data_IF_904035345115
#
_entry.id   IF_904035345115
#
_cell.length_a   1.000
_cell.length_b   1.000
_cell.length_c   1.000
_cell.angle_alpha   90.00
_cell.angle_beta   90.00
_cell.angle_gamma   90.00
#
_symmetry.space_group_name_H-M   'P 1'
#
loop_
_entity.id
_entity.type
_entity.pdbx_description
1 polymer ?
#
# COMPACT_ATOMS: atom_id res chain seq x y z
N UNK A 1 17.22 35.65 4.08
CA UNK A 1 17.37 35.57 2.95
C UNK A 1 16.39 35.46 1.91
N UNK A 2 15.25 34.62 2.37
CA UNK A 2 14.34 34.94 1.25
C UNK A 2 13.61 36.74 1.00
N UNK A 3 13.61 37.34 2.59
CA UNK A 3 13.93 38.84 1.92
C UNK A 3 14.78 39.67 0.93
N UNK A 4 15.34 39.04 0.62
CA UNK A 4 16.24 40.26 -0.95
C UNK A 4 16.30 39.11 -1.78
N UNK A 5 14.84 38.28 -2.31
CA UNK A 5 15.09 38.06 -3.40
C UNK A 5 16.16 36.72 -3.77
N UNK A 6 16.39 36.49 -3.21
CA UNK A 6 17.25 34.95 -3.16
C UNK A 6 15.98 33.17 -3.01
N UNK A 7 14.58 34.13 -2.81
CA UNK A 7 13.84 32.57 -2.60
C UNK A 7 13.89 31.70 -3.63
N UNK A 8 13.86 32.33 -4.50
CA UNK A 8 13.67 31.20 -6.24
C UNK A 8 15.50 29.98 -6.09
N UNK A 9 16.31 31.03 -5.82
CA UNK A 9 17.80 30.19 -6.09
C UNK A 9 18.04 29.35 -4.63
N UNK A 10 17.36 29.70 -3.29
CA UNK A 10 17.60 28.72 -2.16
C UNK A 10 16.12 27.90 -2.47
N UNK A 11 15.55 27.75 -3.11
CA UNK A 11 13.99 26.68 -3.32
C UNK A 11 14.91 26.10 -4.14
N UNK A 12 15.51 25.99 -5.33
CA UNK A 12 15.80 25.31 -6.77
C UNK A 12 16.94 24.54 -6.07
N UNK A 13 18.16 25.02 -4.75
CA UNK A 13 18.85 24.12 -3.65
C UNK A 13 17.97 22.91 -3.09
N UNK A 14 16.91 23.26 -2.20
CA UNK A 14 16.21 22.41 -1.88
C UNK A 14 15.64 21.40 -2.62
N UNK A 15 15.69 21.81 -3.86
CA UNK A 15 14.88 20.86 -4.75
C UNK A 15 15.90 19.91 -5.21
N UNK A 16 17.29 20.40 -5.22
CA UNK A 16 18.47 19.17 -5.75
C UNK A 16 18.61 18.30 -4.54
N UNK A 17 18.48 19.02 -3.08
CA UNK A 17 18.57 18.21 -2.11
C UNK A 17 17.77 17.17 -1.72
N UNK A 18 16.10 17.23 -1.95
CA UNK A 18 14.89 16.64 -1.91
C UNK A 18 15.12 15.91 -3.07
N UNK A 19 15.44 15.54 -3.92
CA UNK A 19 15.50 14.42 -5.06
C UNK A 19 17.03 13.71 -4.61
N UNK A 20 17.92 14.05 -4.38
CA UNK A 20 19.58 13.24 -3.84
C UNK A 20 19.09 12.24 -3.08
N UNK A 21 18.24 13.15 -2.12
CA UNK A 21 17.89 12.49 -0.39
C UNK A 21 17.13 11.18 -1.27
N UNK A 22 16.17 11.48 -1.52
CA UNK A 22 15.25 10.49 -2.56
C UNK A 22 15.91 9.19 -3.37
N UNK A 23 16.77 9.41 -3.98
CA UNK A 23 17.71 8.72 -5.10
C UNK A 23 18.40 7.86 -3.76
N UNK A 24 19.24 8.31 -2.88
CA UNK A 24 20.02 8.07 -2.39
C UNK A 24 19.24 6.69 -0.97
N UNK A 25 17.85 6.93 -1.18
CA UNK A 25 17.31 6.41 -0.15
C UNK A 25 16.80 5.15 -1.22
N UNK A 26 16.47 4.99 -2.00
CA UNK A 26 15.65 4.03 -3.20
C UNK A 26 17.01 2.68 -3.69
N UNK A 27 18.55 3.85 -3.27
CA UNK A 27 19.39 2.79 -4.08
C UNK A 27 19.75 2.21 -2.68
N UNK A 28 19.77 2.60 -1.44
CA UNK A 28 19.96 1.96 -0.18
C UNK A 28 18.88 0.65 0.11
N UNK A 29 17.07 0.95 -0.52
CA UNK A 29 16.47 -0.11 -0.30
C UNK A 29 17.23 -1.25 -1.68
N UNK A 30 17.39 -0.74 -2.75
CA UNK A 30 17.95 -1.37 -3.85
C UNK A 30 18.97 -2.63 -3.77
N UNK A 31 19.91 -2.08 -3.07
CA UNK A 31 21.25 -3.05 -2.47
C UNK A 31 20.62 -3.81 -1.15
N UNK A 32 19.57 -4.07 -0.74
CA UNK A 32 19.01 -4.60 -0.07
C UNK A 32 17.78 -5.45 -0.23
N UNK A 33 17.76 -5.89 -2.00
CA UNK A 33 16.59 -6.53 -2.73
C UNK A 33 16.95 -8.38 -1.94
N UNK A 34 17.72 -8.63 -1.78
CA UNK A 34 18.30 -10.08 -1.43
C UNK A 34 17.81 -10.28 0.57
N UNK A 35 17.33 -9.07 0.76
CA UNK A 35 16.65 -9.79 2.42
C UNK A 35 15.56 -10.80 1.83
N UNK A 36 15.55 -11.33 3.23
CA UNK A 36 14.20 -11.75 3.55
C UNK A 36 13.30 -11.42 3.37
N UNK A 37 11.99 -11.49 3.07
CA UNK A 37 10.73 -10.85 2.66
C UNK A 37 10.07 -10.14 4.47
N UNK A 38 10.22 -10.49 5.43
CA UNK A 38 9.79 -9.39 6.81
C UNK A 38 10.88 -8.63 6.68
N UNK A 39 12.18 -8.69 6.32
CA UNK A 39 13.49 -7.94 6.89
C UNK A 39 13.10 -6.95 5.78
N UNK A 40 12.60 -6.92 4.64
CA UNK A 40 12.79 -6.22 3.57
C UNK A 40 11.62 -5.26 4.11
N UNK A 41 10.36 -6.21 4.15
CA UNK A 41 9.05 -5.32 4.45
C UNK A 41 9.07 -4.00 5.35
N UNK A 42 10.48 -4.63 6.38
CA UNK A 42 10.40 -3.56 7.68
C UNK A 42 11.51 -2.35 7.60
N UNK A 43 12.54 -3.20 6.43
CA UNK A 43 13.33 -1.99 5.97
C UNK A 43 12.64 -0.78 5.34
N UNK A 44 11.95 -1.67 4.65
CA UNK A 44 10.99 -0.45 3.47
C UNK A 44 10.39 0.74 4.48
N UNK A 45 9.88 0.09 5.23
CA UNK A 45 8.58 1.26 6.48
C UNK A 45 9.44 1.63 7.23
N UNK A 46 10.88 1.45 7.60
CA UNK A 46 11.72 2.35 8.22
C UNK A 46 12.23 3.22 7.72
N UNK A 47 12.70 3.23 6.39
CA UNK A 47 13.18 4.03 5.60
C UNK A 47 12.48 4.94 5.32
N UNK A 48 11.62 4.61 4.67
CA UNK A 48 10.14 5.47 4.41
C UNK A 48 9.60 6.52 5.58
N UNK A 49 9.50 6.41 6.71
CA UNK A 49 9.24 6.75 7.74
C UNK A 49 10.37 7.86 8.24
N UNK A 50 11.71 7.55 8.35
CA UNK A 50 13.25 8.19 8.09
C UNK A 50 12.84 9.50 6.91
N UNK A 51 12.52 8.97 5.80
CA UNK A 51 12.40 9.90 4.51
C UNK A 51 10.94 11.43 4.66
N UNK A 52 9.81 10.73 5.36
CA UNK A 52 8.98 11.48 5.53
C UNK A 52 9.48 12.25 7.11
N UNK A 53 9.56 12.27 8.00
CA UNK A 53 10.36 12.53 8.91
C UNK A 53 11.31 13.38 8.63
N UNK A 54 12.20 13.48 7.51
CA UNK A 54 13.03 14.48 7.23
C UNK A 54 12.26 15.47 6.43
N UNK A 55 11.35 15.00 5.89
CA UNK A 55 10.98 16.01 4.66
C UNK A 55 10.24 17.20 5.61
N UNK A 56 9.63 16.12 6.66
CA UNK A 56 8.91 17.77 7.63
C UNK A 56 9.71 18.12 8.55
N UNK A 57 10.77 17.98 8.70
CA UNK A 57 11.84 18.48 9.53
C UNK A 57 12.27 19.73 8.80
N UNK A 58 12.56 19.70 7.46
CA UNK A 58 12.91 20.53 6.33
C UNK A 58 11.87 21.43 5.69
N UNK A 59 10.41 21.64 6.17
CA UNK A 59 9.50 21.94 5.38
C UNK A 59 9.42 23.26 6.90
N UNK A 60 9.73 22.67 8.32
CA UNK A 60 9.72 23.29 9.33
C UNK A 60 10.60 24.40 9.51
N UNK A 61 11.82 24.19 8.82
CA UNK A 61 12.73 24.93 9.20
C UNK A 61 12.64 25.64 7.90
N UNK A 62 12.27 25.37 6.69
CA UNK A 62 11.63 26.34 5.58
C UNK A 62 10.37 26.59 5.14
N UNK A 63 9.69 26.67 6.52
CA UNK A 63 8.16 27.14 6.59
C UNK A 63 7.64 28.33 5.97
N UNK A 64 8.83 29.45 5.98
CA UNK A 64 8.38 31.02 5.58
C UNK A 64 8.91 30.48 3.79
N UNK A 65 9.59 29.61 3.54
CA UNK A 65 9.89 29.74 1.85
C UNK A 65 8.65 28.58 1.37
N UNK A 66 8.20 27.64 1.99
CA UNK A 66 6.96 26.79 1.50
C UNK A 66 5.85 27.14 1.77
N UNK A 67 5.37 28.67 2.43
CA UNK A 67 4.11 29.30 2.44
C UNK A 67 4.24 29.98 1.61
N UNK A 68 5.10 30.94 0.85
CA UNK A 68 5.75 32.14 -0.02
C UNK A 68 5.69 31.51 -1.11
N UNK A 69 6.59 30.67 -1.61
CA UNK A 69 6.56 29.98 -3.13
C UNK A 69 5.38 29.19 -3.39
N UNK A 70 4.24 28.71 -2.60
CA UNK A 70 3.81 27.71 -2.90
C UNK A 70 2.28 29.03 -3.35
N UNK A 71 2.42 30.28 -2.51
CA UNK A 71 1.35 30.94 -2.59
C UNK A 71 1.73 31.79 -3.67
N UNK A 72 2.80 32.46 -4.05
CA UNK A 72 3.63 33.55 -5.19
C UNK A 72 4.12 32.41 -6.43
N UNK A 73 4.68 31.85 -6.48
CA UNK A 73 4.60 30.68 -7.47
C UNK A 73 3.63 29.88 -8.33
N UNK A 74 3.38 30.39 -9.60
CA UNK A 74 2.02 29.85 -10.31
C UNK A 74 1.86 28.14 -10.13
N UNK A 75 0.53 27.76 -10.90
CA UNK A 75 -0.21 26.26 -10.34
C UNK A 75 1.07 25.56 -10.74
N UNK A 76 2.10 25.26 -10.46
CA UNK A 76 3.39 23.79 -10.78
C UNK A 76 3.97 23.98 -9.42
N UNK A 77 3.82 25.19 -8.42
CA UNK A 77 5.02 24.92 -6.99
C UNK A 77 4.19 24.39 -6.59
N UNK A 78 5.16 23.29 -5.88
CA UNK A 78 4.68 22.33 -4.81
C UNK A 78 5.04 22.59 -3.54
N UNK A 79 4.35 21.86 -2.68
CA UNK A 79 4.89 21.96 -1.12
C UNK A 79 6.65 20.98 -1.34
N UNK A 80 7.14 21.74 -0.18
CA UNK A 80 8.33 20.90 -0.18
C UNK A 80 8.42 19.41 0.09
N UNK A 81 7.03 19.29 1.40
CA UNK A 81 6.80 17.73 1.63
C UNK A 81 6.16 16.63 0.23
N UNK A 82 5.27 17.47 -0.38
CA UNK A 82 4.83 16.81 -2.27
C UNK A 82 5.96 16.81 -3.00
N UNK A 83 7.42 17.78 -2.76
CA UNK A 83 7.91 17.68 -4.01
C UNK A 83 8.61 16.18 -3.53
N UNK A 84 9.10 16.07 -2.44
CA UNK A 84 9.74 15.23 -1.80
C UNK A 84 8.77 13.48 -1.82
N UNK A 85 8.02 13.65 -1.87
CA UNK A 85 7.02 12.61 -2.41
C UNK A 85 7.04 12.18 -4.20
N UNK A 86 6.79 13.11 -4.81
CA UNK A 86 6.90 13.39 -5.87
C UNK A 86 8.64 12.80 -6.38
N UNK A 87 9.22 13.08 -6.33
CA UNK A 87 11.14 12.30 -5.97
C UNK A 87 11.15 11.12 -5.87
N UNK A 88 10.83 10.57 -4.65
CA UNK A 88 10.68 9.26 -3.84
C UNK A 88 9.97 8.50 -5.15
N UNK A 89 8.52 8.47 -5.47
CA UNK A 89 7.70 8.04 -6.33
C UNK A 89 8.67 7.70 -7.87
N UNK A 90 9.63 8.70 -8.20
CA UNK A 90 9.96 9.05 -9.07
C UNK A 90 11.11 7.92 -9.44
N UNK A 91 12.10 7.69 -8.32
CA UNK A 91 12.85 6.66 -8.20
C UNK A 91 12.62 5.56 -7.98
N UNK A 92 11.35 5.03 -6.61
CA UNK A 92 10.56 4.36 -6.95
C UNK A 92 10.27 3.52 -8.24
N UNK A 93 9.92 4.02 -9.22
CA UNK A 93 9.83 3.84 -10.27
C UNK A 93 11.10 3.24 -11.30
N UNK A 94 12.01 4.03 -10.98
CA UNK A 94 13.21 4.22 -11.48
C UNK A 94 13.70 3.02 -11.50
N UNK A 95 13.40 2.01 -10.03
CA UNK A 95 13.48 1.10 -9.16
C UNK A 95 12.86 -0.13 -9.53
N UNK A 96 12.68 -0.12 -10.82
CA UNK A 96 11.13 -0.84 -10.74
C UNK A 96 11.18 -2.38 -9.82
N UNK A 97 12.57 -2.83 -9.83
CA UNK A 97 12.52 -4.67 -8.66
C UNK A 97 12.36 -4.14 -7.35
N UNK A 98 12.57 -2.82 -6.83
CA UNK A 98 12.04 -2.79 -5.54
C UNK A 98 10.78 -2.71 -5.15
N UNK A 99 10.49 -1.66 -5.95
CA UNK A 99 8.94 -1.44 -6.25
C UNK A 99 7.78 -3.25 -6.53
N UNK A 100 8.79 -4.23 -6.91
CA UNK A 100 8.06 -5.25 -7.69
C UNK A 100 7.76 -6.43 -6.39
N UNK A 101 9.12 -5.82 -5.72
CA UNK A 101 9.29 -6.78 -4.45
C UNK A 101 8.67 -6.29 -3.35
N UNK A 102 8.52 -5.01 -2.69
CA UNK A 102 7.67 -4.62 -2.18
C UNK A 102 6.03 -4.57 -2.21
N UNK A 103 5.64 -4.83 -3.88
CA UNK A 103 4.57 -5.25 -3.90
C UNK A 103 4.18 -6.85 -3.44
N UNK A 104 4.56 -7.79 -3.55
CA UNK A 104 4.85 -8.90 -3.88
C UNK A 104 5.01 -9.15 -2.07
N UNK A 105 5.85 -8.86 -1.60
CA UNK A 105 6.41 -9.62 -0.64
C UNK A 105 5.74 -9.14 0.90
N UNK A 106 4.59 -7.85 0.36
CA UNK A 106 3.41 -7.40 1.14
C UNK A 106 2.22 -8.02 0.89
N UNK A 107 2.18 -8.50 -0.12
CA UNK A 107 0.71 -9.43 -0.99
C UNK A 107 0.74 -10.65 0.04
N UNK A 108 2.07 -11.40 0.05
CA UNK A 108 2.32 -12.88 0.47
C UNK A 108 2.51 -12.27 2.07
N UNK A 109 2.40 -11.39 2.62
CA UNK A 109 2.19 -11.28 4.11
C UNK A 109 0.83 -11.12 4.63
N UNK A 110 0.39 -10.32 3.53
CA UNK A 110 -1.46 -10.84 3.81
C UNK A 110 -1.85 -11.65 3.70
N UNK A 111 -1.69 -12.53 2.39
CA UNK A 111 -2.30 -13.76 2.42
C UNK A 111 -1.72 -14.68 3.47
N UNK A 112 -0.47 -14.76 4.06
CA UNK A 112 -0.14 -15.63 4.82
C UNK A 112 -1.13 -15.29 6.23
N UNK A 113 -1.72 -14.18 6.61
CA UNK A 113 -2.60 -13.45 6.84
C UNK A 113 -4.16 -14.39 6.75
N UNK A 114 -4.25 -14.79 5.85
CA UNK A 114 -5.58 -14.86 4.95
C UNK A 114 -6.01 -16.73 5.83
N UNK A 115 -4.27 -17.09 5.92
CA UNK A 115 -3.82 -18.59 6.07
C UNK A 115 -4.12 -18.60 7.48
N UNK A 116 -4.32 -18.14 8.40
CA UNK A 116 -4.29 -18.00 9.79
C UNK A 116 -2.74 -17.70 10.64
N UNK A 117 -1.67 -17.47 9.46
CA UNK A 117 -0.77 -16.72 10.43
C UNK A 117 -1.05 -15.81 11.25
N UNK A 118 -0.13 -15.81 12.41
CA UNK A 118 0.01 -14.24 13.02
C UNK A 118 0.66 -13.63 12.36
N UNK A 119 0.22 -12.05 12.04
CA UNK A 119 0.93 -11.09 11.10
C UNK A 119 1.34 -9.62 11.63
N UNK A 120 2.47 -9.56 11.74
CA UNK A 120 2.38 -7.96 12.31
C UNK A 120 1.50 -6.82 10.69
N UNK A 121 0.13 -6.64 11.55
CA UNK A 121 -0.77 -6.06 10.73
C UNK A 121 -0.19 -4.12 10.88
N UNK A 122 0.62 -3.82 12.02
CA UNK A 122 0.91 -2.78 11.93
C UNK A 122 2.14 -2.29 10.50
N UNK A 123 3.07 -3.70 10.67
CA UNK A 123 3.77 -3.31 9.27
C UNK A 123 2.86 -2.86 8.17
N UNK A 124 1.93 -3.99 7.80
CA UNK A 124 0.78 -3.92 6.75
C UNK A 124 0.41 -2.59 6.87
N UNK A 125 -0.17 -2.16 7.72
CA UNK A 125 -0.54 -0.57 7.83
C UNK A 125 0.41 0.62 7.27
N UNK A 126 1.49 0.21 7.54
CA UNK A 126 2.76 1.28 7.50
C UNK A 126 3.08 1.26 5.68
N UNK A 127 3.42 -0.06 5.60
CA UNK A 127 3.39 -0.18 4.14
C UNK A 127 1.98 0.03 2.89
N UNK A 128 0.81 -0.12 3.17
CA UNK A 128 -0.15 0.23 2.90
C UNK A 128 0.08 1.57 2.54
N UNK A 129 -0.23 2.78 3.44
CA UNK A 129 0.04 4.13 3.35
C UNK A 129 1.35 4.49 2.80
N UNK A 130 2.23 3.97 2.45
CA UNK A 130 3.47 4.00 1.48
C UNK A 130 2.87 4.11 0.43
N UNK A 131 2.07 2.87 -0.08
CA UNK A 131 1.22 3.37 -1.48
C UNK A 131 0.23 4.13 -1.44
N UNK A 132 -0.66 4.57 -0.62
CA UNK A 132 -1.20 5.72 -0.54
C UNK A 132 -0.89 7.39 -0.57
N UNK A 133 0.27 7.46 0.14
CA UNK A 133 1.44 8.60 0.42
C UNK A 133 2.36 8.82 -1.17
N UNK A 134 2.26 7.89 -2.06
CA UNK A 134 2.47 7.58 -3.54
C UNK A 134 1.92 7.71 -4.34
N UNK A 135 0.07 7.86 -4.20
CA UNK A 135 -0.30 8.04 -5.07
C UNK A 135 -0.50 6.35 -6.34
N UNK A 136 0.30 5.72 -5.18
CA UNK A 136 0.28 3.52 -5.90
C UNK A 136 -0.56 3.41 -5.56
N UNK A 137 -1.42 3.85 -4.56
CA UNK A 137 -2.53 2.26 -4.25
C UNK A 137 -3.62 1.84 -5.24
N UNK A 138 -4.08 3.03 -5.81
CA UNK A 138 -5.23 2.45 -6.67
C UNK A 138 -5.29 2.44 -7.78
N UNK A 139 -3.51 2.61 -8.62
CA UNK A 139 -3.07 1.95 -9.91
C UNK A 139 -2.33 0.64 -10.13
N UNK A 140 -1.43 0.45 -8.57
CA UNK A 140 -0.47 -0.40 -8.54
C UNK A 140 -0.93 -1.79 -7.30
N UNK A 141 -1.26 -1.11 -6.12
CA UNK A 141 -1.48 -1.58 -5.04
C UNK A 141 -2.75 -2.51 -5.02
N UNK A 142 -4.32 -1.82 -4.92
CA UNK A 142 -5.25 -2.47 -4.91
C UNK A 142 -5.79 -3.42 -6.40
N UNK A 143 -4.97 -2.80 -7.17
CA UNK A 143 -5.68 -4.53 -7.98
C UNK A 143 -4.79 -5.63 -8.46
N UNK A 144 -3.66 -5.58 -7.56
CA UNK A 144 -3.02 -6.36 -7.73
C UNK A 144 -3.72 -7.23 -6.51
N UNK A 145 -3.62 -6.47 -5.13
CA UNK A 145 -4.39 -7.10 -4.10
C UNK A 145 -5.66 -8.02 -3.99
N UNK A 146 -6.39 -7.29 -5.19
CA UNK A 146 -7.64 -7.79 -5.47
C UNK A 146 -7.61 -8.86 -6.37
N UNK A 147 -6.64 -8.95 -7.69
CA UNK A 147 -6.19 -10.43 -8.00
C UNK A 147 -5.96 -11.24 -6.95
N UNK A 148 -5.09 -11.21 -6.31
CA UNK A 148 -4.82 -12.42 -5.19
C UNK A 148 -5.73 -12.98 -4.57
N UNK A 149 -6.42 -11.71 -4.06
CA UNK A 149 -7.82 -12.30 -3.09
C UNK A 149 -8.83 -12.97 -3.69
N UNK A 150 -8.89 -12.93 -5.14
CA UNK A 150 -9.94 -13.81 -5.93
C UNK A 150 -9.34 -15.26 -6.44
N UNK A 151 -7.88 -14.65 -6.78
CA UNK A 151 -7.41 -16.17 -6.83
C UNK A 151 -7.54 -17.11 -5.02
N UNK A 152 -7.23 -16.54 -4.23
CA UNK A 152 -7.15 -17.35 -2.84
C UNK A 152 -8.73 -18.17 -2.64
N UNK A 153 -9.76 -16.75 -2.80
CA UNK A 153 -11.55 -17.41 -2.55
C UNK A 153 -11.70 -18.44 -3.50
N UNK A 154 -11.55 -18.40 -4.64
CA UNK A 154 -11.90 -18.91 -6.05
C UNK A 154 -11.46 -20.68 -5.30
N UNK A 155 -9.73 -20.55 -5.37
CA UNK A 155 -9.62 -22.15 -4.56
C UNK A 155 -10.04 -22.19 -2.94
N UNK A 156 -10.43 -21.71 -2.66
CA UNK A 156 -10.97 -21.75 -0.87
C UNK A 156 -12.15 -22.54 -0.74
N UNK A 157 -13.18 -21.84 -2.02
CA UNK A 157 -14.20 -22.15 -2.31
C UNK A 157 -14.38 -23.15 -3.04
N UNK A 158 -13.86 -23.22 -3.68
CA UNK A 158 -13.87 -25.01 -4.51
C UNK A 158 -13.35 -26.03 -3.09
N UNK A 159 -12.52 -25.59 -2.33
CA UNK A 159 -11.66 -27.09 -1.31
C UNK A 159 -13.09 -27.03 -0.19
N UNK A 160 -13.24 -26.11 0.41
CA UNK A 160 -14.25 -25.77 1.44
C UNK A 160 -15.51 -26.40 1.41
N UNK A 161 -16.65 -26.21 -0.32
CA UNK A 161 -17.75 -26.95 -0.77
C UNK A 161 -17.29 -28.41 -1.17
N UNK A 162 -16.10 -28.81 -1.38
CA UNK A 162 -15.98 -30.47 -1.11
C UNK A 162 -15.92 -30.81 0.29
N UNK A 163 -15.60 -29.83 1.40
CA UNK A 163 -15.18 -30.95 2.58
C UNK A 163 -16.52 -30.09 3.65
N UNK A 164 -17.09 -29.50 3.76
CA UNK A 164 -18.43 -28.83 3.83
C UNK A 164 -19.61 -29.53 3.88
N UNK A 165 -20.19 -29.63 4.41
CA UNK A 165 -22.06 -29.50 4.33
C UNK A 165 -22.25 -28.12 4.23
N UNK A 166 -23.44 -27.88 3.42
CA UNK A 166 -24.13 -26.13 2.95
C UNK A 166 -24.17 -25.76 4.49
N UNK A 167 -24.81 -25.83 5.49
CA UNK A 167 -24.87 -25.25 6.79
C UNK A 167 -23.47 -24.80 7.39
N UNK A 168 -22.56 -25.74 7.46
CA UNK A 168 -21.34 -25.13 7.58
C UNK A 168 -20.42 -24.44 6.75
N UNK A 169 -20.78 -24.49 5.46
CA UNK A 169 -19.85 -23.98 4.55
C UNK A 169 -20.37 -22.19 4.54
N UNK A 170 -21.99 -22.04 4.94
CA UNK A 170 -22.44 -20.91 4.70
C UNK A 170 -21.96 -19.68 5.91
N UNK A 171 -21.78 -20.81 7.02
CA UNK A 171 -21.12 -20.20 8.20
C UNK A 171 -19.36 -19.65 7.74
N UNK A 172 -18.41 -20.38 7.73
CA UNK A 172 -17.67 -20.36 7.13
C UNK A 172 -17.32 -19.48 6.31
N UNK A 173 -18.41 -18.75 5.17
CA UNK A 173 -18.20 -17.68 4.15
C UNK A 173 -18.54 -16.38 4.84
N UNK A 174 -19.83 -16.47 6.13
CA UNK A 174 -19.54 -15.66 6.98
C UNK A 174 -18.63 -15.23 7.65
N UNK A 175 -17.80 -16.15 8.17
CA UNK A 175 -16.60 -15.88 8.93
C UNK A 175 -15.47 -15.11 8.34
N UNK A 176 -15.10 -15.51 6.74
CA UNK A 176 -14.27 -14.98 5.65
C UNK A 176 -14.85 -13.33 5.49
N UNK A 177 -15.97 -12.75 5.35
CA UNK A 177 -16.29 -11.50 5.18
C UNK A 177 -16.43 -10.66 6.23
N UNK A 178 -16.81 -11.68 7.61
CA UNK A 178 -16.13 -10.72 8.68
C UNK A 178 -14.64 -10.12 8.98
N UNK A 179 -13.52 -11.29 8.95
CA UNK A 179 -12.13 -11.58 8.83
C UNK A 179 -12.10 -10.05 7.61
N UNK A 180 -12.47 -10.13 6.23
CA UNK A 180 -11.97 -9.34 5.60
C UNK A 180 -12.63 -7.90 5.34
N UNK A 181 -13.60 -7.58 6.27
CA UNK A 181 -13.97 -6.60 6.50
C UNK A 181 -13.32 -5.60 7.94
N UNK A 182 -12.51 -6.53 8.71
CA UNK A 182 -12.19 -6.48 10.13
C UNK A 182 -10.70 -5.95 8.82
N UNK A 183 -9.95 -6.62 8.57
CA UNK A 183 -8.96 -6.84 7.27
C UNK A 183 -8.54 -5.18 6.76
N UNK A 184 -10.03 -4.73 6.48
CA UNK A 184 -10.29 -2.95 5.44
C UNK A 184 -10.14 -2.52 6.50
N UNK A 185 -10.65 -2.57 7.80
CA UNK A 185 -10.39 -1.42 8.85
C UNK A 185 -9.22 -1.56 9.51
N UNK A 186 -8.62 -2.47 9.54
CA UNK A 186 -7.38 -2.57 10.04
C UNK A 186 -5.77 -1.36 9.20
N UNK A 187 -5.99 -1.97 8.12
CA UNK A 187 -4.58 -1.70 7.16
C UNK A 187 -5.58 -0.84 5.81
N UNK A 188 -6.28 -1.33 5.21
CA UNK A 188 -6.55 -1.28 3.51
C UNK A 188 -7.21 0.11 3.67
N UNK A 189 -6.94 0.89 2.51
CA UNK A 189 -7.83 2.23 1.97
C UNK A 189 -9.48 1.89 1.88
N UNK A 190 -10.52 2.66 2.86
CA UNK A 190 -11.97 2.83 2.86
C UNK A 190 -12.50 2.04 1.11
N UNK A 191 -11.77 2.78 0.28
CA UNK A 191 -12.02 2.70 -1.58
C UNK A 191 -12.31 1.01 -1.79
N UNK A 192 -11.83 -0.12 -1.17
CA UNK A 192 -11.18 -1.31 -1.05
C UNK A 192 -12.27 -2.22 -0.37
N UNK A 193 -12.80 -1.77 0.41
CA UNK A 193 -13.82 -2.67 1.33
C UNK A 193 -15.25 -3.43 0.28
N UNK A 194 -15.63 -2.06 -0.47
CA UNK A 194 -16.73 -2.74 -1.45
C UNK A 194 -16.06 -3.73 -2.08
N UNK A 195 -14.92 -3.43 -3.62
CA UNK A 195 -14.52 -4.34 -3.98
C UNK A 195 -14.16 -5.85 -3.56
N UNK A 196 -13.69 -5.81 -2.12
CA UNK A 196 -13.09 -7.12 -1.64
C UNK A 196 -14.15 -7.40 -1.13
N UNK A 197 -15.24 -7.18 -0.46
CA UNK A 197 -16.41 -7.69 -0.47
C UNK A 197 -17.43 -8.77 -1.19
N UNK A 198 -17.29 -7.63 -2.89
CA UNK A 198 -18.03 -8.76 -3.65
C UNK A 198 -17.12 -9.48 -4.13
N UNK A 199 -15.78 -9.65 -3.85
CA UNK A 199 -14.46 -10.65 -4.80
C UNK A 199 -15.04 -11.73 -3.85
N UNK A 200 -15.30 -11.55 -2.44
CA UNK A 200 -15.23 -12.95 -1.55
C UNK A 200 -16.58 -13.53 -2.15
N UNK A 201 -17.73 -12.57 -2.01
CA UNK A 201 -19.37 -12.75 -2.56
C UNK A 201 -19.73 -13.86 -3.56
N UNK A 202 -18.82 -13.59 -4.74
CA UNK A 202 -18.59 -13.82 -5.74
C UNK A 202 -17.65 -15.01 -6.01
N UNK A 203 -16.86 -15.37 -5.13
CA UNK A 203 -16.02 -16.71 -4.93
C UNK A 203 -16.01 -17.10 -4.65
N UNK A 204 -17.12 -17.14 -3.06
CA UNK A 204 -17.57 -18.08 -2.47
C UNK A 204 -19.28 -17.99 -2.23
N UNK A 205 -20.06 -17.62 -3.00
CA UNK A 205 -21.66 -17.45 -3.18
C UNK A 205 -22.06 -17.75 -4.70
N UNK A 206 -21.83 -16.78 -5.44
CA UNK A 206 -22.31 -16.58 -6.79
C UNK A 206 -21.84 -17.84 -7.19
N UNK A 207 -20.51 -17.91 -7.68
CA UNK A 207 -20.06 -19.54 -8.37
C UNK A 207 -20.46 -20.73 -8.17
N UNK A 208 -21.04 -20.56 -6.82
CA UNK A 208 -21.58 -21.63 -6.45
C UNK A 208 -22.56 -22.55 -5.94
N UNK A 209 -23.77 -21.18 -6.22
CA UNK A 209 -25.33 -20.90 -6.11
C UNK A 209 -25.63 -22.03 -6.60
N UNK A 210 -25.70 -22.40 -7.94
CA UNK A 210 -26.85 -23.84 -8.05
C UNK A 210 -26.33 -25.72 -7.25
N UNK A 211 -24.87 -25.23 -6.86
CA UNK A 211 -24.60 -26.23 -6.34
C UNK A 211 -24.55 -26.66 -4.53
N UNK A 212 -24.77 -25.28 -4.59
CA UNK A 212 -25.49 -24.90 -3.19
C UNK A 212 -26.56 -25.02 -2.89
N UNK A 213 -27.82 -25.13 -3.53
CA UNK A 213 -29.11 -25.15 -3.98
C UNK A 213 -29.62 -26.80 -3.97
N UNK A 214 -28.93 -27.52 -4.31
CA UNK A 214 -28.49 -28.53 -5.10
C UNK A 214 -28.81 -29.39 -4.09
N UNK A 215 -27.49 -29.05 -3.20
CA UNK A 215 -27.37 -29.86 -1.64
C UNK A 215 -27.60 -29.36 -0.45
N UNK A 216 -28.11 -28.27 -0.49
CA UNK A 216 -29.37 -27.24 0.72
C UNK A 216 -30.63 -27.95 0.59
N UNK A 217 -31.24 -28.27 -0.33
CA UNK A 217 -32.66 -28.60 -0.44
C UNK A 217 -33.06 -29.92 -0.59
N UNK A 218 -32.21 -30.98 -0.34
CA UNK A 218 -32.42 -31.98 -0.36
C UNK A 218 -32.45 -32.24 1.23
#
# INVERSE_FOLDING_TARGET
MCQHGLGSKLYGQLQEECDRHAQNALAQLASRGSLPALAFLDQCASLWETHCEQLLLTRQIFLYLDRTHVLQASSEARSIFDLGLAYFRTHLARHGAVQEKLLHDLLALIESGRGGAAIDELLARRLVRVFSSLGLYGSVFQPAFLTAATEHYRALGDRLLAQLEVPAYLLAVEQRLHEEGARCDAYLEPATRRPLLAVVEHCLLERHLSQILDLGLD
#
